data_IF_450709288781
#
_entry.id   IF_450709288781
#
_cell.length_a   1.000
_cell.length_b   1.000
_cell.length_c   1.000
_cell.angle_alpha   90.00
_cell.angle_beta   90.00
_cell.angle_gamma   90.00
#
_symmetry.space_group_name_H-M   'P 1'
#
loop_
_entity.id
_entity.type
_entity.pdbx_description
1 polymer ?
#
# COMPACT_ATOMS: atom_id res chain seq x y z
N UNK A 1 6.69 17.56 15.46
CA UNK A 1 7.40 16.74 15.95
C UNK A 1 8.29 15.93 15.07
N UNK A 2 9.68 15.90 14.95
CA UNK A 2 10.88 16.29 13.66
C UNK A 2 9.79 15.46 12.63
N UNK A 3 9.53 15.99 11.64
CA UNK A 3 10.17 15.98 10.19
C UNK A 3 11.28 15.18 9.97
N UNK A 4 11.71 14.16 9.77
CA UNK A 4 12.85 13.36 9.31
C UNK A 4 12.92 13.38 7.89
N UNK A 5 13.09 15.00 7.54
CA UNK A 5 14.01 15.39 6.26
C UNK A 5 15.07 14.53 5.88
N UNK A 6 14.93 14.23 4.28
CA UNK A 6 15.70 13.15 3.81
C UNK A 6 17.29 13.36 3.81
N UNK A 7 17.61 13.73 4.74
CA UNK A 7 18.82 14.28 4.52
C UNK A 7 19.84 12.99 5.52
N UNK A 8 20.28 12.23 5.14
CA UNK A 8 21.08 11.25 5.94
C UNK A 8 20.79 10.55 6.54
N UNK A 9 20.66 9.12 6.43
CA UNK A 9 20.12 8.05 7.61
C UNK A 9 21.29 8.07 8.52
N UNK A 10 21.03 8.24 10.02
CA UNK A 10 21.80 8.49 11.02
C UNK A 10 22.61 6.78 10.95
N UNK A 11 24.04 6.64 10.76
CA UNK A 11 25.03 5.83 11.12
C UNK A 11 24.72 4.89 11.56
N UNK A 12 23.84 5.44 13.35
CA UNK A 12 23.96 4.43 14.64
C UNK A 12 22.65 3.64 14.00
N UNK A 13 22.02 4.06 13.06
CA UNK A 13 20.87 3.16 12.88
C UNK A 13 21.06 1.46 11.90
N UNK A 14 22.41 2.15 11.59
CA UNK A 14 22.73 0.40 10.55
C UNK A 14 23.79 0.17 11.11
N UNK A 15 24.18 0.74 12.16
CA UNK A 15 25.53 0.35 13.00
C UNK A 15 24.45 -0.98 14.22
N UNK A 16 23.18 0.11 14.48
CA UNK A 16 22.54 -1.23 15.38
C UNK A 16 21.54 -2.37 14.66
N UNK A 17 21.60 -2.67 12.94
CA UNK A 17 21.74 -3.26 12.23
C UNK A 17 22.47 -4.35 12.33
N UNK A 18 23.90 -3.81 11.73
CA UNK A 18 25.49 -4.62 11.63
C UNK A 18 25.28 -5.47 13.11
N UNK A 19 25.05 -4.91 14.04
CA UNK A 19 25.55 -5.63 15.76
C UNK A 19 24.30 -6.53 15.68
N UNK A 20 23.14 -6.45 15.43
CA UNK A 20 22.10 -7.42 15.48
C UNK A 20 22.03 -8.61 14.02
N UNK A 21 22.79 -8.12 13.12
CA UNK A 21 22.66 -8.89 11.86
C UNK A 21 22.23 -10.35 11.34
N UNK A 22 22.49 -10.86 12.42
CA UNK A 22 22.37 -12.65 12.18
C UNK A 22 21.10 -12.89 12.62
N UNK A 23 20.79 -11.94 13.57
CA UNK A 23 19.08 -12.26 14.43
C UNK A 23 18.11 -11.19 13.45
N UNK A 24 18.71 -10.38 12.68
CA UNK A 24 17.50 -10.05 11.85
C UNK A 24 17.69 -11.08 10.37
N UNK A 25 18.88 -11.03 9.96
CA UNK A 25 18.41 -12.45 9.26
C UNK A 25 17.83 -13.50 9.14
N UNK A 26 17.82 -14.09 10.33
CA UNK A 26 17.34 -14.88 10.56
C UNK A 26 15.79 -14.78 10.69
N UNK A 27 15.11 -13.92 10.92
CA UNK A 27 14.13 -12.90 11.48
C UNK A 27 13.41 -12.67 9.89
N UNK A 28 14.30 -12.53 8.24
CA UNK A 28 14.15 -12.46 7.50
C UNK A 28 13.93 -13.50 6.81
N UNK A 29 14.58 -14.53 7.12
CA UNK A 29 14.59 -16.31 6.51
C UNK A 29 13.09 -17.01 7.05
N UNK A 30 12.29 -16.28 7.64
CA UNK A 30 11.47 -16.84 8.60
C UNK A 30 10.07 -15.88 8.02
N UNK A 31 9.79 -14.44 7.93
CA UNK A 31 9.12 -14.36 7.07
C UNK A 31 8.92 -14.34 5.82
N UNK A 32 10.42 -14.82 4.99
CA UNK A 32 10.14 -15.02 3.83
C UNK A 32 9.68 -16.43 3.13
N UNK A 33 9.78 -17.24 4.39
CA UNK A 33 9.03 -18.61 4.25
C UNK A 33 7.84 -18.40 4.69
N UNK A 34 7.48 -17.49 5.94
CA UNK A 34 5.58 -16.72 5.76
C UNK A 34 4.74 -16.77 3.84
N UNK A 35 6.02 -15.98 3.87
CA UNK A 35 5.39 -15.20 2.67
C UNK A 35 4.80 -16.24 1.42
N UNK A 36 6.16 -17.25 0.77
CA UNK A 36 6.19 -18.34 0.45
C UNK A 36 4.78 -19.39 0.65
N UNK A 37 4.26 -19.33 1.85
CA UNK A 37 3.16 -20.01 2.86
C UNK A 37 2.08 -19.59 2.35
N UNK A 38 2.27 -17.73 1.81
CA UNK A 38 0.51 -17.44 1.73
C UNK A 38 0.18 -16.74 3.63
N UNK A 39 1.05 -16.63 4.31
CA UNK A 39 0.75 -16.34 5.88
C UNK A 39 0.74 -14.80 5.56
N UNK A 40 0.60 -13.87 5.06
CA UNK A 40 0.73 -12.64 4.40
C UNK A 40 -0.28 -11.73 5.61
N UNK A 41 -0.65 -12.00 6.50
CA UNK A 41 -0.76 -11.46 7.48
C UNK A 41 0.09 -11.73 9.05
N UNK A 42 0.52 -12.24 8.59
CA UNK A 42 1.31 -12.79 10.06
C UNK A 42 2.78 -12.12 9.77
N UNK A 43 3.58 -12.25 8.32
CA UNK A 43 4.46 -11.92 7.67
C UNK A 43 4.36 -9.92 8.18
N UNK A 44 3.05 -9.40 8.00
CA UNK A 44 2.85 -8.15 8.37
C UNK A 44 3.25 -7.78 10.14
N UNK A 45 2.03 -8.45 10.55
CA UNK A 45 2.07 -8.25 11.93
C UNK A 45 3.39 -8.56 12.61
N UNK A 46 4.28 -9.47 12.34
CA UNK A 46 5.50 -9.58 12.42
C UNK A 46 6.87 -8.30 12.19
N UNK A 47 6.07 -8.11 10.70
CA UNK A 47 7.23 -6.80 10.45
C UNK A 47 6.42 -5.77 11.08
N UNK A 48 5.47 -5.44 11.61
CA UNK A 48 5.06 -4.34 12.66
C UNK A 48 5.48 -4.38 13.70
N UNK A 49 5.50 -5.42 14.45
CA UNK A 49 5.89 -5.89 15.79
C UNK A 49 7.52 -5.45 15.72
N UNK A 50 8.24 -5.47 14.43
CA UNK A 50 10.08 -5.08 13.78
C UNK A 50 9.31 -3.74 14.80
N UNK A 51 8.80 -3.27 13.81
CA UNK A 51 8.52 -1.31 13.97
C UNK A 51 8.84 -0.77 15.30
N UNK A 52 7.86 -1.50 15.41
CA UNK A 52 7.52 -0.86 17.05
C UNK A 52 8.38 -1.40 18.33
N UNK A 53 9.58 -2.75 18.25
CA UNK A 53 10.43 -2.81 19.35
C UNK A 53 11.61 -2.63 18.77
N UNK A 54 11.78 -2.55 17.52
CA UNK A 54 13.80 -2.63 17.05
C UNK A 54 13.50 -1.61 16.17
N UNK A 55 12.99 -0.07 15.81
CA UNK A 55 12.66 0.94 14.86
C UNK A 55 13.86 1.07 13.58
N UNK A 56 15.19 0.83 14.51
CA UNK A 56 16.59 0.94 14.17
C UNK A 56 16.86 -0.10 12.82
N UNK A 57 16.44 -1.55 13.31
CA UNK A 57 16.31 -2.39 12.46
C UNK A 57 15.23 -2.30 11.20
N UNK A 58 13.88 -2.41 11.78
CA UNK A 58 13.07 -1.94 10.87
C UNK A 58 13.76 -0.85 9.44
N UNK A 59 14.14 0.44 9.67
CA UNK A 59 14.29 1.38 8.66
C UNK A 59 15.18 1.25 8.40
N UNK A 60 16.35 0.31 8.53
CA UNK A 60 17.71 0.00 7.89
C UNK A 60 17.12 -1.37 6.46
N UNK A 61 16.41 -2.49 7.26
CA UNK A 61 15.98 -3.04 6.05
C UNK A 61 14.94 -2.60 5.58
N UNK A 62 14.26 -1.90 5.75
CA UNK A 62 12.87 -0.98 4.64
C UNK A 62 13.74 -0.52 3.46
N UNK A 63 15.18 0.34 4.55
CA UNK A 63 15.90 1.24 2.95
C UNK A 63 16.86 0.38 1.86
N UNK A 64 17.10 -0.86 2.96
CA UNK A 64 17.52 -1.87 1.56
C UNK A 64 16.60 -2.52 0.82
N UNK A 65 15.28 -3.20 0.85
CA UNK A 65 14.96 -3.28 0.32
C UNK A 65 14.11 -2.64 -0.59
N UNK A 66 13.83 -1.45 -0.28
CA UNK A 66 13.56 -0.10 -1.34
C UNK A 66 14.06 -0.16 -2.84
N UNK A 67 15.78 -0.65 -2.17
CA UNK A 67 16.91 -0.61 -3.36
C UNK A 67 17.37 0.84 -3.75
N UNK A 68 17.32 1.83 -3.10
CA UNK A 68 17.72 3.56 -3.04
C UNK A 68 18.73 3.76 -3.22
N UNK A 69 19.42 3.86 -4.41
CA UNK A 69 20.44 4.29 -4.61
C UNK A 69 21.16 5.49 -4.21
N UNK A 70 20.57 6.44 -3.31
CA UNK A 70 21.33 7.19 -2.37
C UNK A 70 20.85 6.88 -1.36
N UNK A 71 20.54 5.78 0.18
CA UNK A 71 20.62 5.52 0.27
C UNK A 71 21.58 4.45 0.80
N UNK A 72 22.28 3.53 -0.16
CA UNK A 72 23.35 3.16 -0.51
C UNK A 72 24.79 4.19 -0.77
N UNK A 73 24.21 5.13 -1.37
CA UNK A 73 25.50 5.86 -1.72
C UNK A 73 25.90 6.85 0.07
N UNK A 74 24.93 6.80 0.47
CA UNK A 74 24.87 7.58 2.20
C UNK A 74 25.53 6.43 2.72
N UNK A 75 25.33 4.97 2.88
CA UNK A 75 26.01 4.17 3.64
C UNK A 75 27.34 4.24 3.36
N UNK A 76 27.52 4.64 2.24
CA UNK A 76 28.78 4.16 1.71
C UNK A 76 30.13 5.22 1.92
N UNK A 77 29.56 6.36 2.17
CA UNK A 77 29.88 8.02 2.57
C UNK A 77 30.28 8.03 4.08
N UNK A 78 29.65 7.52 4.98
CA UNK A 78 29.47 6.96 6.46
C UNK A 78 30.25 6.13 7.25
N UNK A 79 30.03 5.05 6.25
CA UNK A 79 30.64 3.60 7.07
C UNK A 79 31.48 3.12 6.28
N UNK A 80 31.42 2.34 5.28
CA UNK A 80 32.26 1.64 4.02
C UNK A 80 31.49 1.01 3.12
N UNK A 81 31.99 1.08 1.71
CA UNK A 81 31.63 -0.16 0.33
C UNK A 81 31.21 -1.54 1.29
N UNK A 82 31.46 -2.07 1.91
CA UNK A 82 31.49 -3.36 2.74
C UNK A 82 30.19 -3.42 3.04
N UNK A 83 29.82 -2.24 4.11
CA UNK A 83 28.72 -2.02 4.46
C UNK A 83 27.63 -1.94 3.67
N UNK A 84 27.25 -0.94 2.71
CA UNK A 84 26.39 -0.92 1.58
C UNK A 84 26.43 -2.61 0.45
N UNK A 85 27.68 -3.11 0.48
CA UNK A 85 27.28 -4.52 -0.25
C UNK A 85 26.20 -5.69 0.65
N UNK A 86 26.62 -5.50 1.68
CA UNK A 86 25.53 -6.45 2.96
C UNK A 86 24.48 -5.75 2.64
N UNK A 87 24.26 -4.53 2.62
CA UNK A 87 22.62 -4.45 2.68
C UNK A 87 21.71 -4.43 1.15
N UNK A 88 22.81 -4.35 0.21
CA UNK A 88 22.07 -4.75 -0.99
C UNK A 88 22.37 -6.11 -1.59
N UNK A 89 23.10 -6.95 -0.59
CA UNK A 89 22.48 -8.80 -0.28
C UNK A 89 20.84 -8.79 0.00
N UNK A 90 20.87 -7.67 0.72
CA UNK A 90 19.21 -8.09 1.46
C UNK A 90 18.34 -7.86 0.56
N UNK A 91 18.26 -6.88 -0.52
CA UNK A 91 17.22 -6.36 -1.49
C UNK A 91 17.24 -7.66 -2.88
N UNK A 92 18.77 -8.32 -2.63
CA UNK A 92 18.79 -9.40 -3.70
C UNK A 92 18.25 -10.86 -2.82
N UNK A 93 18.32 -11.16 -1.73
CA UNK A 93 17.66 -12.40 -0.94
C UNK A 93 16.47 -12.22 -0.79
N UNK A 94 16.12 -11.09 -0.14
CA UNK A 94 14.78 -10.99 0.68
C UNK A 94 13.48 -9.68 -0.07
N UNK A 95 13.83 -9.90 -1.39
CA UNK A 95 12.90 -8.78 -2.52
C UNK A 95 12.07 -9.35 -2.31
N UNK A 96 11.16 -10.25 -2.21
CA UNK A 96 9.68 -10.87 -1.90
C UNK A 96 8.91 -9.93 -0.19
N UNK A 97 10.08 -9.92 0.31
CA UNK A 97 9.18 -9.13 1.60
C UNK A 97 9.14 -7.34 1.55
N UNK A 98 9.37 -7.05 0.45
CA UNK A 98 9.18 -5.22 -0.12
C UNK A 98 8.37 -4.27 0.43
N UNK A 99 7.17 -5.13 -0.07
CA UNK A 99 5.75 -4.55 0.27
C UNK A 99 5.22 -4.34 1.32
N UNK A 100 5.64 -5.72 1.83
CA UNK A 100 5.44 -5.79 3.61
C UNK A 100 5.73 -4.53 4.13
N UNK A 101 7.33 -4.59 3.99
CA UNK A 101 7.93 -3.24 4.74
C UNK A 101 8.17 -2.01 3.97
N UNK A 102 7.43 -1.95 3.09
CA UNK A 102 7.05 -0.27 2.54
C UNK A 102 5.46 -0.45 3.02
N UNK A 103 4.41 -1.01 3.11
CA UNK A 103 3.43 -0.86 3.60
C UNK A 103 3.53 -0.59 5.50
N UNK A 104 4.12 -1.55 6.07
CA UNK A 104 4.49 -1.35 7.17
C UNK A 104 4.78 0.13 7.88
N UNK A 105 5.92 0.66 7.01
CA UNK A 105 6.72 1.72 6.83
C UNK A 105 5.79 3.10 6.69
N UNK A 106 5.17 3.03 5.91
CA UNK A 106 3.35 3.77 6.00
C UNK A 106 2.61 4.10 6.58
N UNK A 107 2.29 2.88 7.50
CA UNK A 107 1.52 2.86 8.74
C UNK A 107 2.00 2.96 9.84
N UNK A 108 3.43 3.36 9.44
CA UNK A 108 4.06 4.18 11.48
C UNK A 108 4.36 5.22 10.93
N UNK A 109 4.94 5.76 9.97
CA UNK A 109 4.84 6.97 9.60
C UNK A 109 4.65 7.84 9.18
N UNK A 110 3.08 7.45 8.81
CA UNK A 110 1.92 8.51 8.23
C UNK A 110 0.42 8.07 9.44
N UNK A 111 0.70 7.48 9.93
CA UNK A 111 -0.44 6.95 10.72
C UNK A 111 -1.73 6.60 10.44
N UNK A 112 -1.25 5.93 8.81
CA UNK A 112 -2.36 5.29 7.89
C UNK A 112 -2.69 3.92 8.49
N UNK A 113 -3.41 3.38 7.92
CA UNK A 113 -4.28 1.85 9.02
C UNK A 113 -4.40 1.11 7.66
N UNK A 114 -3.81 -0.16 7.72
CA UNK A 114 -4.36 -1.22 6.50
C UNK A 114 -4.60 -0.64 5.11
N UNK A 115 -3.21 0.32 4.44
CA UNK A 115 -3.88 1.09 3.34
C UNK A 115 -3.87 0.46 1.83
N UNK A 116 -5.27 0.63 1.53
CA UNK A 116 -5.41 -0.35 0.34
C UNK A 116 -4.74 -0.07 -0.92
N UNK A 117 -3.69 -0.51 -1.46
CA UNK A 117 -3.12 -0.41 -2.72
C UNK A 117 -3.39 -1.24 -3.81
N UNK A 118 -4.46 -2.24 -2.92
CA UNK A 118 -4.86 -3.20 -4.66
C UNK A 118 -6.48 -3.39 -4.66
N UNK A 119 -6.99 -3.87 -5.43
CA UNK A 119 -9.02 -4.55 -5.13
C UNK A 119 -8.45 -5.49 -6.46
N UNK A 120 -9.02 -7.14 -5.97
CA UNK A 120 -9.73 -7.60 -6.78
C UNK A 120 -11.01 -7.39 -7.11
N UNK A 121 -11.89 -8.35 -8.01
CA UNK A 121 -13.12 -7.90 -8.34
C UNK A 121 -13.78 -9.34 -9.53
N UNK A 122 -14.45 -9.56 -9.09
CA UNK A 122 -15.58 -10.63 -9.51
C UNK A 122 -16.76 -10.48 -9.91
N UNK A 123 -17.57 -10.45 -10.90
CA UNK A 123 -18.89 -10.39 -11.95
C UNK A 123 -19.59 -11.35 -12.05
N UNK A 124 -20.62 -11.50 -11.41
CA UNK A 124 -21.97 -12.73 -11.73
C UNK A 124 -23.31 -12.24 -11.66
N UNK A 125 -24.09 -12.92 -11.95
CA UNK A 125 -25.72 -12.66 -12.24
C UNK A 125 -26.59 -13.82 -11.32
N UNK A 126 -27.07 -12.70 -10.79
CA UNK A 126 -28.16 -13.65 -9.69
C UNK A 126 -29.14 -13.46 -9.94
N UNK A 127 -29.95 -14.67 -11.04
CA UNK A 127 -30.99 -14.97 -11.41
C UNK A 127 -32.37 -14.47 -10.68
N UNK A 128 -32.12 -14.69 -8.90
CA UNK A 128 -33.15 -14.77 -7.88
C UNK A 128 -33.48 -13.45 -7.85
N UNK A 129 -32.57 -12.55 -8.13
CA UNK A 129 -32.73 -11.02 -7.80
C UNK A 129 -32.40 -10.16 -8.77
N UNK A 130 -32.43 -10.74 -10.57
CA UNK A 130 -32.08 -10.31 -11.42
C UNK A 130 -31.51 -9.28 -11.94
N UNK A 131 -30.09 -9.80 -10.84
CA UNK A 131 -29.08 -8.73 -11.27
C UNK A 131 -27.82 -8.90 -11.28
N UNK A 132 -26.49 -8.09 -12.06
CA UNK A 132 -25.90 -8.23 -11.42
C UNK A 132 -25.11 -8.19 -10.41
N UNK A 133 -24.24 -8.76 -9.25
CA UNK A 133 -23.42 -9.00 -8.13
C UNK A 133 -21.89 -8.83 -8.58
N UNK A 134 -21.38 -8.25 -8.07
CA UNK A 134 -20.16 -7.73 -7.83
C UNK A 134 -19.41 -7.76 -6.43
N UNK A 135 -18.61 -8.84 -6.80
CA UNK A 135 -17.73 -8.93 -5.30
C UNK A 135 -16.25 -8.52 -5.27
N UNK A 136 -16.02 -7.43 -4.37
CA UNK A 136 -14.89 -7.24 -4.83
C UNK A 136 -14.20 -7.65 -3.15
N UNK A 137 -12.53 -7.32 -3.12
CA UNK A 137 -11.90 -7.87 -2.33
C UNK A 137 -10.55 -6.50 -2.15
N UNK A 138 -10.40 -5.73 -1.42
CA UNK A 138 -9.51 -4.99 -0.98
C UNK A 138 -8.44 -5.78 -0.37
N UNK A 139 -6.68 -4.95 -1.05
CA UNK A 139 -5.71 -5.34 -0.51
C UNK A 139 -4.82 -4.14 -0.13
N UNK A 140 -3.87 -4.52 0.80
CA UNK A 140 -2.78 -4.12 1.47
C UNK A 140 -1.51 -5.14 1.27
N UNK A 141 -1.04 -4.87 0.01
CA UNK A 141 -0.32 -5.59 -0.40
C UNK A 141 -0.90 -6.89 -0.76
N UNK A 142 -0.30 -7.69 -0.36
CA UNK A 142 -0.35 -9.54 -0.43
C UNK A 142 -1.68 -9.94 0.62
N UNK A 143 -2.03 -8.65 1.37
CA UNK A 143 -3.28 -9.04 2.48
C UNK A 143 -4.37 -8.45 2.09
N UNK A 144 -5.39 -10.11 2.38
CA UNK A 144 -6.71 -9.74 1.81
C UNK A 144 -7.73 -8.72 3.42
N UNK A 145 -7.81 -7.38 3.02
CA UNK A 145 -8.46 -6.86 4.03
C UNK A 145 -9.74 -7.18 4.54
N UNK A 146 -10.92 -7.21 3.65
CA UNK A 146 -12.15 -8.00 3.44
C UNK A 146 -12.63 -8.43 2.12
N UNK A 147 -13.87 -8.88 2.32
CA UNK A 147 -14.52 -9.69 0.99
C UNK A 147 -16.11 -9.32 1.01
N UNK A 148 -16.04 -8.06 0.13
CA UNK A 148 -17.52 -8.24 0.40
C UNK A 148 -18.20 -8.38 -0.99
N UNK A 149 -20.10 -7.98 -1.36
CA UNK A 149 -20.45 -8.66 -2.25
C UNK A 149 -21.59 -7.48 -2.48
N UNK A 150 -22.14 -6.74 -3.52
CA UNK A 150 -23.08 -6.39 -3.82
C UNK A 150 -23.70 -5.83 -5.47
N UNK A 151 -24.75 -5.48 -5.40
CA UNK A 151 -25.13 -5.18 -6.72
C UNK A 151 -24.44 -3.77 -7.06
N UNK A 152 -24.30 -3.81 -8.76
CA UNK A 152 -23.60 -2.55 -8.64
C UNK A 152 -24.02 -1.18 -8.01
N UNK A 153 -25.08 -1.17 -7.80
CA UNK A 153 -26.04 0.32 -7.08
C UNK A 153 -25.51 0.10 -5.26
N UNK A 154 -25.47 -0.69 -5.24
CA UNK A 154 -24.54 -0.51 -3.71
C UNK A 154 -23.12 -0.01 -3.87
N UNK A 155 -22.59 -1.01 -4.59
CA UNK A 155 -20.73 -0.55 -4.99
C UNK A 155 -20.94 0.72 -5.60
N UNK A 156 -21.73 1.57 -6.10
CA UNK A 156 -21.38 2.81 -6.42
C UNK A 156 -22.32 3.92 -5.57
N UNK A 157 -22.99 3.41 -4.43
CA UNK A 157 -23.21 4.14 -3.52
C UNK A 157 -21.97 4.08 -2.72
N UNK A 158 -21.37 3.26 -2.34
CA UNK A 158 -20.08 3.61 -1.27
C UNK A 158 -19.05 4.20 -1.98
N UNK A 159 -18.73 4.32 -3.31
CA UNK A 159 -17.88 4.28 -4.00
C UNK A 159 -18.02 5.87 -4.20
N UNK A 160 -19.57 6.55 -4.14
CA UNK A 160 -19.96 8.26 -3.83
C UNK A 160 -19.53 8.38 -2.66
N UNK A 161 -19.62 8.21 -1.67
CA UNK A 161 -19.40 8.43 -0.55
C UNK A 161 -18.07 8.66 0.15
N UNK A 162 -16.97 7.02 -0.61
CA UNK A 162 -15.95 7.63 -0.51
C UNK A 162 -15.13 8.95 -1.05
N UNK A 163 -15.87 9.36 -2.07
CA UNK A 163 -15.05 10.33 -3.09
C UNK A 163 -15.69 11.41 -2.73
N UNK A 164 -17.11 11.76 -1.95
CA UNK A 164 -17.81 13.03 -1.05
C UNK A 164 -16.74 12.78 0.20
N UNK A 165 -16.41 12.31 0.47
CA UNK A 165 -15.40 12.02 2.07
C UNK A 165 -14.00 12.46 1.45
N UNK A 166 -13.50 12.54 0.16
CA UNK A 166 -11.99 12.53 0.24
C UNK A 166 -12.39 13.92 -0.63
N UNK A 167 -13.32 14.58 -0.90
CA UNK A 167 -13.83 16.18 -1.32
C UNK A 167 -13.67 16.82 -0.01
N UNK A 168 -14.31 16.11 1.27
CA UNK A 168 -14.51 17.06 2.42
C UNK A 168 -13.38 17.03 3.14
N UNK A 169 -12.39 16.54 3.10
CA UNK A 169 -11.15 16.34 3.69
C UNK A 169 -9.86 17.10 3.08
N UNK A 170 -10.46 17.60 1.51
CA UNK A 170 -9.51 18.63 0.87
C UNK A 170 -10.44 19.84 1.03
N UNK A 171 -11.62 20.04 1.71
CA UNK A 171 -12.12 21.51 1.74
C UNK A 171 -11.50 21.59 3.33
N UNK A 172 -11.66 20.87 4.20
CA UNK A 172 -10.58 21.11 5.64
C UNK A 172 -9.58 21.61 5.02
N UNK A 173 -8.57 20.64 4.47
CA UNK A 173 -7.43 21.30 4.23
C UNK A 173 -7.19 22.64 3.59
N UNK A 174 -7.85 23.00 2.58
CA UNK A 174 -8.34 24.64 1.98
C UNK A 174 -8.79 25.64 2.78
N UNK A 175 -9.58 25.14 4.19
CA UNK A 175 -10.01 26.16 5.18
C UNK A 175 -8.62 26.16 6.05
N UNK A 176 -8.42 25.12 6.61
CA UNK A 176 -7.20 25.74 7.31
C UNK A 176 -5.99 26.18 6.98
N UNK A 177 -5.58 26.47 5.46
CA UNK A 177 -4.62 26.71 5.06
C UNK A 177 -3.50 25.51 4.83
N UNK A 178 -3.51 24.23 4.85
CA UNK A 178 -2.86 22.75 5.55
C UNK A 178 -2.47 22.54 3.61
N UNK A 179 -1.01 22.63 3.72
CA UNK A 179 -1.15 22.39 2.35
C UNK A 179 -0.51 20.52 2.36
N UNK A 180 -0.91 20.06 1.21
CA UNK A 180 -1.36 19.02 0.13
C UNK A 180 0.39 18.79 -0.46
N UNK A 181 1.06 17.33 -0.32
CA UNK A 181 2.24 17.66 -0.74
C UNK A 181 2.08 17.25 -2.18
N UNK A 182 3.15 17.50 -3.26
CA UNK A 182 2.79 17.57 -4.68
C UNK A 182 2.26 16.21 -5.30
N UNK A 183 3.53 15.10 -4.37
CA UNK A 183 3.06 13.87 -5.22
C UNK A 183 1.80 13.40 -4.88
N UNK A 184 0.91 13.31 -4.03
CA UNK A 184 -0.10 13.38 -3.17
C UNK A 184 -1.21 13.66 -4.33
N UNK A 185 -1.08 15.39 -4.48
CA UNK A 185 -1.73 16.35 -5.31
C UNK A 185 -2.01 15.50 -7.34
N UNK A 186 -0.55 15.01 -7.42
CA UNK A 186 -0.31 14.30 -9.07
C UNK A 186 -1.45 13.30 -8.49
N UNK A 187 -1.41 12.27 -7.71
CA UNK A 187 -1.96 11.15 -7.64
C UNK A 187 -3.30 11.12 -7.41
N UNK A 188 -3.72 12.56 -7.23
CA UNK A 188 -5.25 12.64 -6.78
C UNK A 188 -5.78 12.93 -8.16
N UNK A 189 -4.92 13.64 -8.93
CA UNK A 189 -5.23 14.32 -9.97
C UNK A 189 -5.69 13.13 -11.61
N UNK A 190 -4.60 12.13 -11.06
CA UNK A 190 -4.77 11.01 -11.79
C UNK A 190 -5.82 10.17 -11.28
N UNK A 191 -5.70 9.88 -10.18
CA UNK A 191 -7.26 8.98 -10.30
C UNK A 191 -8.55 9.99 -10.53
N UNK A 192 -8.65 10.77 -10.61
CA UNK A 192 -9.83 11.87 -10.71
C UNK A 192 -9.69 11.46 -12.24
N UNK A 193 -9.18 11.25 -12.99
CA UNK A 193 -9.17 11.48 -14.21
C UNK A 193 -9.76 10.08 -14.53
N UNK A 194 -9.09 9.21 -13.83
CA UNK A 194 -9.24 7.55 -14.06
C UNK A 194 -10.85 7.36 -13.44
N UNK A 195 -11.43 8.06 -12.26
CA UNK A 195 -12.47 7.63 -12.31
C UNK A 195 -13.71 8.35 -13.30
N UNK A 196 -13.40 9.85 -14.11
CA UNK A 196 -13.93 10.48 -14.72
C UNK A 196 -13.84 9.44 -16.18
N UNK A 197 -13.02 8.99 -16.54
CA UNK A 197 -12.74 7.89 -17.01
C UNK A 197 -13.79 6.57 -17.19
N UNK A 198 -14.09 6.12 -15.98
CA UNK A 198 -14.63 4.62 -15.54
C UNK A 198 -16.26 5.22 -15.44
N UNK A 199 -16.28 6.43 -14.94
CA UNK A 199 -18.07 7.00 -15.01
C UNK A 199 -18.73 7.46 -16.44
N UNK A 200 -17.44 7.83 -17.48
CA UNK A 200 -17.94 7.86 -18.37
C UNK A 200 -18.65 6.25 -19.19
N UNK A 201 -17.44 5.60 -19.00
CA UNK A 201 -18.29 4.05 -19.55
C UNK A 201 -19.06 3.51 -19.15
N UNK A 202 -19.26 3.55 -17.90
CA UNK A 202 -20.47 3.17 -17.15
C UNK A 202 -22.01 3.75 -17.74
N UNK A 203 -22.14 4.68 -18.19
CA UNK A 203 -23.01 5.68 -18.57
C UNK A 203 -23.65 5.43 -19.51
N UNK A 204 -22.49 5.13 -20.51
CA UNK A 204 -22.61 4.43 -22.18
C UNK A 204 -23.31 2.73 -21.89
N UNK A 205 -22.54 2.03 -21.35
CA UNK A 205 -22.89 0.67 -21.06
C UNK A 205 -24.82 1.00 -19.98
N UNK A 206 -25.36 2.23 -19.48
CA UNK A 206 -26.39 1.96 -18.84
C UNK A 206 -27.67 2.56 -20.02
N UNK A 207 -26.90 3.61 -20.60
CA UNK A 207 -27.76 3.84 -21.72
C UNK A 207 -27.71 2.69 -22.73
N UNK A 208 -26.98 1.80 -23.07
CA UNK A 208 -27.09 0.73 -23.60
C UNK A 208 -28.15 -0.16 -23.11
N UNK A 209 -28.10 -0.71 -22.27
CA UNK A 209 -29.41 -1.65 -21.39
C UNK A 209 -30.52 -1.06 -21.38
N UNK A 210 -30.47 0.34 -21.18
CA UNK A 210 -32.10 1.17 -21.37
C UNK A 210 -32.64 0.84 -22.86
N UNK A 211 -32.32 0.70 -23.89
CA UNK A 211 -31.98 0.82 -25.27
C UNK A 211 -32.79 -0.60 -25.47
N UNK A 212 -32.05 -1.68 -24.50
CA UNK A 212 -32.38 -3.09 -24.95
C UNK A 212 -33.94 -3.48 -24.36
N UNK A 213 -35.04 -4.05 -25.24
CA UNK A 213 -36.23 -4.14 -24.71
C UNK A 213 -36.22 -5.11 -23.81
N UNK A 214 -36.56 -4.77 -22.74
CA UNK A 214 -36.56 -6.13 -21.59
C UNK A 214 -37.89 -7.01 -22.01
N UNK A 215 -37.47 -8.30 -22.53
CA UNK A 215 -37.90 -9.17 -23.09
C UNK A 215 -39.38 -9.79 -22.75
N UNK A 216 -40.26 -9.52 -23.09
CA UNK A 216 -41.22 -10.14 -22.84
C UNK A 216 -41.46 -11.68 -22.43
N UNK A 217 -40.98 -11.63 -21.20
CA UNK A 217 -41.74 -13.30 -20.92
C UNK A 217 -42.69 -13.41 -19.89
#
# INVERSE_FOLDING_TARGET
>A
MDDVDGDSMPRTIVEAFLERERGTRALLDELEKLSIEGRHDEVHERVRNLAEHDEAVFYTVAFSLSGSKQFFGDVEAQLDVTAADRLRDLSETYGSLTDAFAIVRTEVSEDRRNPVTDLSYTVSYHRGVESPIVGYQPRSGERELFESRGTPSEVLHLSTDLVEATTDALDVALEEGYSVNTEELSALIDRREELESALSRLRDDLDELRRKPLGDE
#
